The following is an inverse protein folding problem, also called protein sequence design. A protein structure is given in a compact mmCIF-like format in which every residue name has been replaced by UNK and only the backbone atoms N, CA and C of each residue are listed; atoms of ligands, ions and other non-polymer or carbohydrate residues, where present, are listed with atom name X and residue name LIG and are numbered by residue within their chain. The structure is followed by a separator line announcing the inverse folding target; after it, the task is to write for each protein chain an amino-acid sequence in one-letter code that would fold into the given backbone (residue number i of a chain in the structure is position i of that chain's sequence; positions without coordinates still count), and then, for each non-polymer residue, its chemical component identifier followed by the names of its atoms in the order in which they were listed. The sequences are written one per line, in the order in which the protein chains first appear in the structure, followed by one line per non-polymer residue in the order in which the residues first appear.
data_IF_047529171514
#
_entry.id   IF_047529171514
#
_cell.length_a   1.000
_cell.length_b   1.000
_cell.length_c   1.000
_cell.angle_alpha   90.00
_cell.angle_beta   90.00
_cell.angle_gamma   90.00
#
_symmetry.space_group_name_H-M   'P 1'
#
loop_
_entity.id
_entity.type
_entity.pdbx_description
1 polymer ?
#
# COMPACT_ATOMS: atom_id res chain seq x y z
N UNK A 1 17.16 34.75 14.78
CA UNK A 1 16.59 33.27 13.55
C UNK A 1 16.22 32.96 14.68
N UNK A 2 14.32 33.16 14.35
CA UNK A 2 13.87 32.24 14.89
C UNK A 2 13.70 30.62 14.59
N UNK A 3 14.06 29.37 14.67
CA UNK A 3 13.36 28.34 14.31
C UNK A 3 12.03 27.97 13.88
N UNK A 4 11.11 28.16 13.17
CA UNK A 4 10.05 27.86 13.26
C UNK A 4 10.25 26.21 13.89
N UNK A 5 9.71 25.66 14.90
CA UNK A 5 8.93 24.73 14.92
C UNK A 5 8.53 23.54 13.78
N UNK A 6 9.03 22.81 13.25
CA UNK A 6 8.45 21.71 12.26
C UNK A 6 7.18 21.20 12.78
N UNK A 7 6.00 21.45 12.18
CA UNK A 7 4.72 21.00 12.15
C UNK A 7 4.49 19.36 12.63
N UNK A 8 4.55 19.08 13.72
CA UNK A 8 4.35 17.96 14.09
C UNK A 8 2.82 17.42 14.37
N UNK A 9 2.27 17.50 13.30
CA UNK A 9 1.15 16.99 13.37
C UNK A 9 0.73 15.66 11.88
N UNK A 10 0.44 15.18 11.76
CA UNK A 10 -0.01 13.57 10.70
C UNK A 10 -0.45 14.38 9.87
N UNK A 11 -0.49 15.73 9.10
CA UNK A 11 -1.00 16.03 8.41
C UNK A 11 0.54 16.89 7.42
N UNK A 12 1.56 16.91 8.38
CA UNK A 12 2.83 17.42 8.18
C UNK A 12 3.22 16.20 7.35
N UNK A 13 3.30 15.18 8.03
CA UNK A 13 3.97 14.21 7.76
C UNK A 13 3.26 13.95 6.24
N UNK A 14 1.89 13.73 5.96
CA UNK A 14 1.12 13.30 5.04
C UNK A 14 1.55 14.14 3.61
N UNK A 15 1.84 15.37 3.77
CA UNK A 15 2.49 16.21 3.11
C UNK A 15 3.11 16.26 2.39
N UNK A 16 4.25 16.00 3.03
CA UNK A 16 5.75 15.85 2.72
C UNK A 16 5.67 14.68 2.02
N UNK A 17 5.32 13.54 2.21
CA UNK A 17 5.04 12.37 1.85
C UNK A 17 4.63 12.19 0.31
N UNK A 18 3.37 13.14 0.47
CA UNK A 18 3.20 13.68 -0.89
C UNK A 18 4.17 14.35 -1.94
N UNK A 19 4.64 15.50 -1.32
CA UNK A 19 5.56 16.06 -1.92
C UNK A 19 6.68 15.80 -2.40
N UNK A 20 7.01 14.46 -1.97
CA UNK A 20 8.21 14.04 -2.13
C UNK A 20 7.66 12.80 -3.37
N UNK A 21 6.31 12.07 -3.34
CA UNK A 21 6.10 11.18 -4.34
C UNK A 21 5.87 12.19 -6.18
N UNK A 22 5.09 13.24 -5.78
CA UNK A 22 5.14 13.98 -7.04
C UNK A 22 6.65 14.62 -7.21
N UNK A 23 7.78 14.55 -6.73
CA UNK A 23 8.82 14.81 -6.85
C UNK A 23 9.61 13.51 -7.98
N UNK A 24 9.07 12.12 -6.98
CA UNK A 24 9.91 11.19 -7.25
C UNK A 24 8.92 10.17 -7.94
N UNK A 25 8.37 10.44 -8.51
CA UNK A 25 7.37 9.36 -8.69
C UNK A 25 7.45 8.70 -9.48
N UNK A 26 8.47 8.43 -10.63
CA UNK A 26 8.57 7.20 -11.52
C UNK A 26 9.71 6.11 -10.45
N UNK A 27 9.90 6.84 -9.89
CA UNK A 27 10.69 5.52 -8.69
C UNK A 27 9.71 4.59 -7.99
N UNK A 28 9.07 5.46 -7.68
CA UNK A 28 8.01 5.32 -6.36
C UNK A 28 7.10 4.64 -7.25
N UNK A 29 6.72 4.78 -8.17
CA UNK A 29 5.87 3.82 -9.39
C UNK A 29 6.38 2.76 -9.78
N UNK A 30 7.56 2.66 -10.10
CA UNK A 30 9.00 1.40 -10.52
C UNK A 30 8.50 0.66 -9.32
N UNK A 31 8.70 0.66 -7.54
CA UNK A 31 9.37 0.12 -6.85
C UNK A 31 7.67 -0.99 -6.85
N UNK A 32 6.50 0.07 -6.85
CA UNK A 32 5.51 -0.52 -6.68
C UNK A 32 4.85 -1.80 -7.79
N UNK A 33 5.15 -1.30 -8.87
CA UNK A 33 4.85 -2.22 -10.33
C UNK A 33 5.69 -3.37 -9.86
N UNK A 34 6.93 -3.34 -9.48
CA UNK A 34 7.57 -4.37 -9.44
C UNK A 34 6.91 -5.23 -8.55
N UNK A 35 6.69 -4.77 -7.24
CA UNK A 35 6.10 -5.40 -5.97
C UNK A 35 4.67 -5.54 -6.32
N UNK A 36 3.88 -4.91 -7.01
CA UNK A 36 2.85 -5.59 -7.47
C UNK A 36 2.42 -6.97 -8.62
N UNK A 37 3.85 -6.76 -9.59
CA UNK A 37 3.89 -8.02 -10.79
C UNK A 37 4.28 -9.31 -10.19
N UNK A 38 5.25 -9.07 -8.87
CA UNK A 38 5.19 -10.42 -8.17
C UNK A 38 4.20 -10.58 -7.62
N UNK A 39 3.18 -10.11 -7.05
CA UNK A 39 2.28 -10.72 -5.45
C UNK A 39 1.14 -10.77 -6.66
N UNK A 40 0.82 -10.77 -8.42
CA UNK A 40 -0.24 -10.82 -8.53
C UNK A 40 -0.42 -12.50 -9.03
N UNK A 41 1.19 -13.08 -9.09
CA UNK A 41 1.21 -14.47 -9.66
C UNK A 41 1.00 -15.15 -8.52
N UNK A 42 0.80 -15.10 -7.44
CA UNK A 42 0.27 -16.02 -6.06
C UNK A 42 -1.00 -15.57 -6.29
N UNK A 43 -1.47 -14.28 -6.28
CA UNK A 43 -2.68 -13.83 -6.06
C UNK A 43 -4.13 -15.11 -6.95
N UNK A 44 -3.40 -14.87 -8.35
CA UNK A 44 -3.87 -15.84 -9.42
C UNK A 44 -4.18 -17.26 -8.98
N UNK A 45 -3.09 -17.70 -8.64
CA UNK A 45 -3.01 -19.18 -8.22
C UNK A 45 -3.91 -19.40 -7.01
N UNK A 46 -3.77 -18.52 -5.75
CA UNK A 46 -4.86 -18.95 -4.77
C UNK A 46 -6.22 -18.68 -4.91
N UNK A 47 -6.46 -17.64 -5.57
CA UNK A 47 -8.22 -17.66 -6.48
C UNK A 47 -8.40 -18.69 -7.50
N UNK A 48 -7.70 -19.77 -8.17
CA UNK A 48 -7.56 -20.61 -8.47
C UNK A 48 -7.56 -21.71 -7.88
N UNK A 49 -6.99 -22.22 -6.77
CA UNK A 49 -7.24 -23.37 -6.05
C UNK A 49 -8.49 -23.22 -4.80
N UNK A 50 -8.67 -22.21 -4.87
CA UNK A 50 -10.27 -22.83 -3.97
C UNK A 50 -11.51 -22.56 -5.31
N UNK A 51 -11.34 -22.11 -6.14
CA UNK A 51 -12.45 -21.97 -6.93
C UNK A 51 -13.50 -23.08 -6.91
N UNK A 52 -12.95 -24.15 -6.72
CA UNK A 52 -13.96 -25.41 -6.71
C UNK A 52 -14.08 -26.10 -4.98
N UNK A 53 -13.70 -24.84 -4.40
CA UNK A 53 -14.56 -25.56 -2.91
C UNK A 53 -15.17 -24.64 -1.74
N UNK A 54 -16.26 -25.29 -1.80
CA UNK A 54 -16.95 -23.87 -1.06
C UNK A 54 -17.12 -23.59 0.53
N UNK A 55 -15.62 -23.64 1.20
CA UNK A 55 -15.53 -24.10 2.83
C UNK A 55 -14.58 -22.50 3.07
N UNK A 56 -15.15 -22.45 3.90
CA UNK A 56 -15.08 -20.68 4.22
C UNK A 56 -13.79 -20.89 4.80
N UNK A 57 -13.44 -21.54 5.13
CA UNK A 57 -12.17 -21.92 5.79
C UNK A 57 -11.16 -21.93 4.51
N UNK A 58 -11.60 -22.52 3.70
CA UNK A 58 -10.25 -21.96 2.46
C UNK A 58 -10.36 -20.67 2.00
N UNK A 59 -11.70 -19.74 1.65
CA UNK A 59 -11.97 -18.41 1.65
C UNK A 59 -11.10 -17.89 2.76
N UNK A 60 -11.00 -17.92 4.01
CA UNK A 60 -10.41 -17.03 4.87
C UNK A 60 -9.10 -17.26 4.96
N UNK A 61 -8.30 -18.23 4.52
CA UNK A 61 -6.97 -18.66 4.23
C UNK A 61 -5.98 -17.97 2.83
N UNK A 62 -7.26 -17.59 1.73
CA UNK A 62 -6.59 -17.08 0.88
C UNK A 62 -6.82 -15.73 1.18
N UNK A 63 -7.35 -15.08 1.91
CA UNK A 63 -7.25 -13.56 2.13
C UNK A 63 -6.35 -13.63 3.16
N UNK A 64 -6.10 -14.50 4.16
CA UNK A 64 -4.79 -14.32 4.80
C UNK A 64 -3.44 -14.26 4.60
N UNK A 65 -3.61 -15.24 3.28
CA UNK A 65 -2.49 -15.12 2.47
C UNK A 65 -2.37 -14.20 1.49
N UNK A 66 -3.52 -13.69 1.38
CA UNK A 66 -3.30 -12.29 0.31
C UNK A 66 -2.87 -11.10 1.03
N UNK A 67 -3.18 -10.94 2.21
CA UNK A 67 -3.57 -9.79 2.98
C UNK A 67 -1.80 -9.86 3.51
N UNK A 68 -0.90 -11.03 3.83
CA UNK A 68 0.50 -11.64 3.87
C UNK A 68 0.91 -11.18 3.03
N UNK A 69 0.78 -11.54 2.04
CA UNK A 69 1.50 -11.20 0.75
C UNK A 69 1.52 -9.55 0.82
N UNK A 70 0.33 -8.93 0.46
CA UNK A 70 0.41 -7.42 0.28
C UNK A 70 1.23 -6.70 1.57
N UNK A 71 0.78 -7.46 2.67
CA UNK A 71 1.96 -6.65 3.55
C UNK A 71 3.43 -6.58 3.25
N UNK A 72 3.95 -8.06 3.03
CA UNK A 72 5.00 -7.82 2.27
C UNK A 72 5.67 -7.34 1.02
N UNK A 73 5.35 -6.72 0.48
CA UNK A 73 4.86 -6.03 -1.17
C UNK A 73 4.76 -4.03 -0.06
N UNK A 74 3.96 -3.80 0.61
CA UNK A 74 4.07 -2.60 1.16
C UNK A 74 5.27 -2.46 1.78
N UNK A 75 6.04 -3.77 2.85
CA UNK A 75 6.74 -3.27 3.54
C UNK A 75 8.15 -3.08 2.67
N UNK A 76 7.97 -4.25 1.33
CA UNK A 76 8.92 -4.06 0.21
C UNK A 76 9.54 -2.83 0.08
N UNK A 77 8.27 -2.21 -0.62
CA UNK A 77 8.02 -0.94 -1.38
C UNK A 77 8.87 0.13 -0.15
N UNK A 78 8.19 0.30 1.20
CA UNK A 78 8.65 1.40 1.98
C UNK A 78 10.35 0.93 2.04
N UNK A 79 10.86 -0.02 2.04
CA UNK A 79 12.21 -0.05 2.00
C UNK A 79 12.79 -0.09 1.17
N UNK A 80 12.22 -0.03 -0.31
CA UNK A 80 12.91 -0.03 -1.58
C UNK A 80 12.99 2.07 -1.86
N UNK A 81 11.94 2.72 -1.10
CA UNK A 81 12.37 3.89 -1.77
C UNK A 81 12.79 4.79 -0.64
N UNK A 82 13.19 4.30 0.23
CA UNK A 82 13.33 4.80 1.50
C UNK A 82 14.75 6.10 1.78
N UNK A 83 15.35 5.65 0.88
CA UNK A 83 16.27 6.66 0.19
C UNK A 83 15.72 8.01 -0.47
N UNK A 84 14.30 8.15 -1.20
CA UNK A 84 13.81 9.30 -2.01
C UNK A 84 13.42 10.29 -1.55
N UNK A 85 13.49 10.27 0.13
CA UNK A 85 13.13 11.90 0.56
C UNK A 85 14.17 12.74 1.04
N UNK A 86 15.17 12.22 0.80
CA UNK A 86 16.69 12.58 0.90
C UNK A 86 17.73 12.79 -0.51
N UNK A 87 16.40 12.52 -1.48
CA UNK A 87 16.86 12.51 -2.95
C UNK A 87 18.31 11.57 -3.28
N UNK A 88 18.30 10.30 -2.61
CA UNK A 88 18.65 8.99 -3.17
C UNK A 88 18.24 8.28 -4.01
N UNK A 89 18.47 7.43 -4.26
CA UNK A 89 18.37 6.21 -5.37
C UNK A 89 17.69 5.09 -4.59
N UNK A 90 16.74 4.02 -5.85
CA UNK A 90 16.02 3.13 -4.96
C UNK A 90 16.90 1.68 -4.29
N UNK A 91 16.55 1.41 -3.34
CA UNK A 91 17.27 0.17 -2.00
C UNK A 91 16.72 -0.94 -2.29
N UNK A 92 16.64 -1.37 -3.55
CA UNK A 92 15.86 -2.64 -3.48
C UNK A 92 16.64 -4.27 -2.32
N UNK A 93 17.82 -3.86 -2.22
CA UNK A 93 18.76 -4.62 -1.52
C UNK A 93 18.23 -4.85 -0.50
N UNK A 94 17.67 -5.83 0.35
CA UNK A 94 17.46 -5.58 1.72
C UNK A 94 16.34 -4.70 2.56
N UNK A 95 15.30 -4.37 1.24
CA UNK A 95 14.13 -3.68 1.29
C UNK A 95 12.99 -4.20 2.45
N UNK A 96 13.04 -5.65 2.46
CA UNK A 96 11.87 -5.89 3.50
C UNK A 96 12.44 -5.76 4.69
N UNK A 97 13.81 -5.59 5.32
CA UNK A 97 14.47 -5.74 6.81
C UNK A 97 14.44 -4.02 6.94
N UNK A 98 14.60 -3.46 6.05
CA UNK A 98 14.58 -1.73 6.17
C UNK A 98 13.22 -1.28 6.54
N UNK A 99 12.37 -1.86 5.22
CA UNK A 99 10.45 -1.45 5.63
C UNK A 99 10.36 -2.02 6.79
N UNK A 100 10.11 -3.08 7.38
CA UNK A 100 9.87 -3.63 8.32
C UNK A 100 10.18 -2.77 9.75
N UNK A 101 11.54 -2.57 9.35
CA UNK A 101 11.97 -0.95 10.24
C UNK A 101 11.73 0.44 10.77
N UNK A 102 11.36 0.74 9.29
CA UNK A 102 10.80 2.09 9.14
C UNK A 102 9.21 2.23 9.40
N UNK A 103 8.27 1.04 9.38
CA UNK A 103 7.12 0.76 9.46
C UNK A 103 6.98 0.73 10.95
N UNK A 104 7.70 -0.46 11.91
CA UNK A 104 7.54 -0.72 13.40
C UNK A 104 7.91 0.91 13.66
N UNK A 105 9.11 1.67 13.21
CA UNK A 105 9.32 3.02 13.68
C UNK A 105 7.90 4.04 13.90
N UNK A 106 7.65 4.20 12.62
CA UNK A 106 6.38 4.81 12.30
C UNK A 106 5.06 4.51 13.20
N UNK A 107 4.69 3.48 13.01
CA UNK A 107 3.49 3.30 14.43
C UNK A 107 3.92 3.48 15.72
N UNK A 108 4.77 3.48 16.20
CA UNK A 108 5.26 4.15 17.13
C UNK A 108 5.52 5.41 17.75
N UNK A 109 6.15 5.87 16.70
CA UNK A 109 6.18 7.39 16.54
C UNK A 109 5.05 8.58 16.13
N UNK A 110 4.58 7.88 14.69
CA UNK A 110 3.25 8.45 14.47
C UNK A 110 2.03 8.24 14.03
N UNK A 111 1.58 7.05 15.03
CA UNK A 111 0.26 6.23 14.89
C UNK A 111 -0.61 7.14 13.82
N UNK A 112 -0.85 8.35 14.52
CA UNK A 112 -1.95 9.41 13.73
C UNK A 112 -1.37 9.26 12.08
N UNK A 113 -0.46 9.87 11.91
CA UNK A 113 -0.11 9.75 10.20
C UNK A 113 -0.32 8.62 9.77
N UNK A 114 0.20 7.60 10.29
CA UNK A 114 -0.23 6.26 9.58
C UNK A 114 -1.13 5.72 9.47
N UNK A 115 -2.22 6.40 10.20
CA UNK A 115 -3.85 6.17 10.64
C UNK A 115 -4.07 6.99 9.27
N UNK A 116 -4.11 7.72 9.20
CA UNK A 116 -4.65 8.93 8.42
C UNK A 116 -4.13 8.41 6.75
N UNK A 117 -2.77 8.10 6.57
CA UNK A 117 -2.08 7.32 5.24
C UNK A 117 -3.02 6.67 5.16
N UNK A 118 -3.32 5.76 5.47
CA UNK A 118 -4.14 4.39 5.61
C UNK A 118 -5.40 4.71 5.27
N UNK A 119 -6.31 5.45 5.91
CA UNK A 119 -7.67 5.70 5.79
C UNK A 119 -7.46 6.88 4.16
N UNK A 120 -6.47 7.36 3.73
CA UNK A 120 -6.59 8.36 2.65
C UNK A 120 -6.54 7.43 1.47
N UNK A 121 -5.33 6.15 1.35
CA UNK A 121 -5.30 5.20 0.69
C UNK A 121 -6.38 4.50 0.54
N UNK A 122 -6.89 3.85 1.53
CA UNK A 122 -8.32 3.29 1.47
C UNK A 122 -9.49 3.96 0.97
N UNK A 123 -9.48 4.71 1.02
CA UNK A 123 -10.27 5.81 0.06
C UNK A 123 -10.41 6.37 -1.05
N UNK A 124 -8.96 6.16 -1.42
CA UNK A 124 -8.25 6.13 -3.42
C UNK A 124 -8.79 5.23 -3.73
N UNK A 125 -8.30 3.95 -3.06
CA UNK A 125 -8.64 2.23 -3.31
C UNK A 125 -10.12 1.95 -3.72
N UNK A 126 -10.89 2.46 -2.51
CA UNK A 126 -12.09 2.49 -2.76
C UNK A 126 -12.98 3.20 -4.13
N UNK A 127 -12.78 4.42 -3.92
CA UNK A 127 -13.05 5.32 -5.40
C UNK A 127 -12.32 4.56 -6.52
N UNK A 128 -11.26 3.54 -6.83
CA UNK A 128 -10.85 3.06 -7.98
C UNK A 128 -11.64 1.59 -8.05
N UNK A 129 -12.25 1.11 -7.20
CA UNK A 129 -12.58 -0.40 -7.24
C UNK A 129 -13.99 -0.29 -7.21
N UNK A 130 -14.71 0.82 -6.15
CA UNK A 130 -16.42 0.50 -6.23
C UNK A 130 -16.68 0.43 -7.42
N UNK A 131 -16.67 1.70 -7.95
CA UNK A 131 -17.31 1.67 -9.68
C UNK A 131 -16.87 0.52 -10.38
N UNK A 132 -16.13 0.02 -10.24
CA UNK A 132 -16.12 -1.10 -11.22
C UNK A 132 -16.24 -2.44 -10.39
N UNK A 133 -16.51 -2.39 -9.43
CA UNK A 133 -16.94 -3.46 -9.00
C UNK A 133 -18.86 -3.43 -8.86
N UNK A 134 -19.24 -2.13 -8.93
CA UNK A 134 -20.64 -2.00 -9.13
C UNK A 134 -21.15 -2.21 -10.59
N UNK A 135 -19.96 -1.46 -11.44
CA UNK A 135 -20.18 -2.10 -13.16
C UNK A 135 -20.45 -3.54 -13.35
N UNK A 136 -19.63 -4.06 -12.56
CA UNK A 136 -19.45 -5.68 -12.61
C UNK A 136 -20.07 -6.28 -12.34
N UNK A 137 -21.04 -5.73 -10.90
CA UNK A 137 -22.42 -6.92 -10.32
C UNK A 137 -23.35 -6.48 -10.43
N UNK A 138 -23.34 -5.24 -10.87
CA UNK A 138 -24.51 -4.48 -10.92
C UNK A 138 -24.99 -3.99 -9.21
N UNK A 139 -26.13 -2.76 -9.05
CA UNK A 139 -25.89 -2.32 -7.73
C UNK A 139 -26.77 -3.37 -6.61
N UNK A 140 -27.66 -4.19 -7.34
CA UNK A 140 -28.13 -5.29 -6.44
C UNK A 140 -26.84 -6.71 -5.72
N UNK A 141 -25.64 -7.02 -6.67
CA UNK A 141 -25.17 -8.13 -6.91
C UNK A 141 -23.60 -7.43 -5.90
N UNK A 142 -23.81 -5.92 -5.43
CA UNK A 142 -22.70 -5.33 -4.14
C UNK A 142 -22.97 -6.05 -2.79
N UNK A 143 -24.42 -6.01 -3.04
CA UNK A 143 -25.30 -6.51 -1.58
C UNK A 143 -25.88 -7.81 -1.31
N UNK A 144 -26.08 -8.68 -2.28
CA UNK A 144 -26.76 -10.23 -2.71
C UNK A 144 -26.23 -11.28 -2.45
N UNK A 145 -26.48 -12.37 -2.53
CA UNK A 145 -25.97 -13.76 -2.52
C UNK A 145 -24.87 -13.71 -3.86
N UNK A 146 -23.94 -14.05 -3.99
CA UNK A 146 -22.91 -13.92 -5.28
C UNK A 146 -23.47 -15.66 -6.52
N UNK A 147 -24.74 -15.53 -7.15
CA UNK A 147 -24.06 -16.57 -7.59
C UNK A 147 -23.26 -16.49 -8.69
N UNK A 148 -22.65 -17.18 -8.66
CA UNK A 148 -21.29 -17.39 -9.42
C UNK A 148 -20.55 -15.88 -10.55
N UNK A 149 -20.22 -15.59 -10.37
CA UNK A 149 -19.50 -14.09 -11.66
C UNK A 149 -19.07 -14.29 -12.56
N UNK A 150 -19.34 -13.81 -13.20
CA UNK A 150 -19.08 -14.01 -15.28
C UNK A 150 -17.37 -13.83 -14.89
N UNK A 151 -16.85 -14.68 -15.76
CA UNK A 151 -15.30 -13.95 -15.63
C UNK A 151 -15.41 -12.90 -16.13
N UNK A 152 -15.56 -12.54 -16.96
CA UNK A 152 -15.26 -10.76 -17.26
C UNK A 152 -15.57 -9.87 -16.10
N UNK A 153 -16.41 -9.91 -15.10
CA UNK A 153 -16.71 -9.21 -13.65
C UNK A 153 -15.45 -9.48 -12.94
N UNK A 154 -15.09 -10.88 -12.73
CA UNK A 154 -13.80 -10.64 -11.80
C UNK A 154 -12.73 -10.69 -12.57
N UNK A 155 -12.43 -10.39 -13.57
CA UNK A 155 -11.98 -10.04 -14.75
C UNK A 155 -10.96 -8.13 -14.17
N UNK A 156 -12.44 -7.58 -14.72
CA UNK A 156 -12.87 -6.24 -14.10
C UNK A 156 -12.54 -5.89 -12.71
N UNK A 157 -12.84 -6.72 -11.54
CA UNK A 157 -12.34 -7.01 -10.40
C UNK A 157 -10.80 -6.65 -9.98
N UNK A 158 -10.31 -7.58 -10.36
CA UNK A 158 -8.73 -8.14 -10.56
C UNK A 158 -7.81 -7.17 -11.10
N UNK A 159 -8.64 -6.24 -12.31
CA UNK A 159 -7.89 -5.14 -12.95
C UNK A 159 -7.85 -4.13 -12.19
N UNK A 160 -9.39 -3.67 -11.32
CA UNK A 160 -9.52 -2.11 -10.73
C UNK A 160 -8.35 -2.52 -9.19
N UNK A 161 -8.36 -3.93 -8.55
CA UNK A 161 -7.51 -3.99 -7.63
C UNK A 161 -5.74 -3.76 -7.83
N UNK A 162 -5.57 -4.30 -8.90
CA UNK A 162 -4.05 -3.97 -9.41
C UNK A 162 -4.35 -2.36 -9.62
N UNK A 163 -4.91 -2.37 -10.42
CA UNK A 163 -4.71 -0.68 -10.71
C UNK A 163 -4.62 0.25 -8.91
N UNK A 164 -5.54 0.13 -8.26
CA UNK A 164 -5.88 0.24 -6.83
C UNK A 164 -4.64 0.19 -6.26
N UNK A 165 -4.09 -0.87 -6.25
CA UNK A 165 -2.57 -1.09 -5.45
C UNK A 165 -1.75 -0.39 -6.20
N UNK A 166 -1.45 -0.38 -7.23
CA UNK A 166 -0.40 0.07 -8.33
C UNK A 166 -0.14 2.11 -7.09
N UNK A 167 -1.47 2.22 -7.99
CA UNK A 167 -1.93 4.06 -7.25
C UNK A 167 -1.55 4.38 -5.73
N UNK A 168 -1.98 3.69 -4.99
CA UNK A 168 -1.74 3.82 -3.54
C UNK A 168 -0.54 3.55 -2.71
N UNK A 169 0.02 2.15 -3.02
CA UNK A 169 1.20 1.38 -2.31
C UNK A 169 2.21 2.90 -1.95
N UNK A 170 2.86 3.36 -3.48
CA UNK A 170 3.95 4.22 -2.82
C UNK A 170 3.78 5.32 -1.98
N UNK A 171 2.01 5.95 -1.98
CA UNK A 171 2.13 7.06 -1.23
C UNK A 171 1.87 6.33 0.25
N UNK A 172 1.58 5.11 0.65
CA UNK A 172 1.46 4.27 2.06
C UNK A 172 3.16 4.53 2.08
N UNK A 173 4.15 4.00 1.30
CA UNK A 173 5.20 3.57 1.41
C UNK A 173 5.72 4.45 1.96
N UNK A 174 5.86 5.97 1.64
CA UNK A 174 6.06 7.43 1.93
C UNK A 174 6.03 7.93 2.34
N UNK A 175 4.98 7.42 3.48
CA UNK A 175 4.40 7.81 4.97
C UNK A 175 4.94 7.22 5.50
N UNK A 176 5.28 5.80 5.68
CA UNK A 176 5.88 5.08 6.86
C UNK A 176 7.43 5.42 6.76
N UNK A 177 8.15 5.96 5.53
CA UNK A 177 9.41 5.98 5.50
C UNK A 177 9.49 7.70 6.43
N UNK A 178 8.62 8.36 5.99
CA UNK A 178 8.75 10.22 6.63
C UNK A 178 8.66 10.02 7.97
N UNK A 179 7.70 9.16 8.29
CA UNK A 179 7.27 9.01 9.96
C UNK A 179 8.26 8.30 10.32
N UNK A 180 9.36 7.65 9.83
CA UNK A 180 10.40 6.17 10.56
C UNK A 180 11.40 6.56 10.45
N UNK A 181 11.49 8.18 9.58
CA UNK A 181 13.11 8.82 9.53
C UNK A 181 13.37 9.85 10.31
N UNK A 182 12.40 10.47 11.05
CA UNK A 182 12.09 11.06 11.82
C UNK A 182 13.14 11.10 13.22
N UNK A 183 13.33 9.57 13.51
CA UNK A 183 13.74 9.24 15.05
C UNK A 183 15.13 8.99 13.93
N UNK A 184 15.62 9.20 13.55
CA UNK A 184 17.29 8.74 13.05
C UNK A 184 17.75 10.07 12.83
N UNK A 185 16.95 11.19 12.34
CA UNK A 185 17.16 12.65 12.30
C UNK A 185 17.10 13.16 13.98
N UNK A 186 17.79 12.39 15.18
CA UNK A 186 18.15 13.26 16.08
C UNK A 186 19.29 13.85 16.31
N UNK A 187 18.55 15.09 16.88
CA UNK A 187 19.71 16.56 16.88
C UNK A 187 20.84 15.81 17.51
N UNK A 188 21.59 15.10 17.61
CA UNK A 188 23.41 14.88 18.18
C UNK A 188 24.18 15.22 16.93
N UNK A 189 25.05 16.28 17.12
CA UNK A 189 25.98 16.28 16.25
C UNK A 189 26.06 17.86 15.73
N UNK A 190 27.09 18.52 16.50
CA UNK A 190 27.53 20.37 15.91
C UNK A 190 26.47 21.30 16.36
#
# INVERSE_FOLDING_TARGET
MTRRPAPSGSLATVREALAVLRRRWPAAYLAALVAVGVNTVPDVARQLLVRDDPRISAALLVDAVGLATGLVAQLWVAGAVAALPAGGALLPAGALRRGAGLAGRAVRSAPGAVGLGVVLGGGVSALLTLPASVAALGADGVLGPLDSPAAGAFAVATASDLVASVVTLPFLALVLVVAGSRLTASPGGQ
#
